data_IF_561309167577
#
_entry.id   IF_561309167577
#
_cell.length_a   1.000
_cell.length_b   1.000
_cell.length_c   1.000
_cell.angle_alpha   90.00
_cell.angle_beta   90.00
_cell.angle_gamma   90.00
#
_symmetry.space_group_name_H-M   'P 1'
#
loop_
_entity.id
_entity.type
_entity.pdbx_description
1 polymer ?
#
# COMPACT_ATOMS: atom_id res chain seq x y z
N UNK A 1 6.77 14.05 -36.25
CA UNK A 1 5.34 13.08 -36.68
C UNK A 1 6.59 11.56 -36.15
N UNK A 2 7.19 11.66 -36.75
CA UNK A 2 8.19 10.45 -36.87
C UNK A 2 9.26 9.74 -35.96
N UNK A 3 9.00 11.24 -35.09
CA UNK A 3 10.22 11.15 -33.86
C UNK A 3 9.22 10.61 -32.56
N UNK A 4 8.15 10.81 -32.91
CA UNK A 4 7.43 10.08 -31.42
C UNK A 4 7.43 8.63 -31.64
N UNK A 5 6.79 7.90 -32.80
CA UNK A 5 7.08 6.43 -33.36
C UNK A 5 8.25 6.10 -33.12
N UNK A 6 9.58 6.82 -33.29
CA UNK A 6 10.87 6.05 -33.17
C UNK A 6 10.86 6.66 -31.39
N UNK A 7 10.63 7.63 -30.81
CA UNK A 7 10.91 7.02 -29.30
C UNK A 7 9.79 6.13 -28.89
N UNK A 8 8.89 5.76 -29.53
CA UNK A 8 8.11 4.77 -28.87
C UNK A 8 8.70 3.39 -29.22
N UNK A 9 9.24 2.88 -30.41
CA UNK A 9 10.09 1.56 -31.06
C UNK A 9 10.99 1.42 -30.14
N UNK A 10 11.86 2.66 -30.11
CA UNK A 10 13.33 3.03 -28.91
C UNK A 10 12.92 2.37 -27.83
N UNK A 11 11.72 3.20 -27.02
CA UNK A 11 11.73 2.24 -25.76
C UNK A 11 11.07 0.37 -25.77
N UNK A 12 10.38 0.81 -26.97
CA UNK A 12 9.65 -0.89 -27.05
C UNK A 12 10.58 -2.00 -27.39
N UNK A 13 11.62 -1.58 -27.78
CA UNK A 13 13.07 -2.34 -28.54
C UNK A 13 13.56 -2.62 -27.29
N UNK A 14 14.42 -1.54 -26.61
CA UNK A 14 14.96 -1.47 -25.71
C UNK A 14 14.33 -2.00 -24.11
N UNK A 15 13.14 -2.22 -24.08
CA UNK A 15 12.41 -2.94 -23.40
C UNK A 15 12.14 -4.70 -23.46
N UNK A 16 13.56 -5.18 -23.22
CA UNK A 16 14.18 -6.54 -23.26
C UNK A 16 14.30 -6.41 -21.37
N UNK A 17 13.75 -5.76 -20.94
CA UNK A 17 13.48 -5.80 -19.45
C UNK A 17 12.51 -6.32 -19.07
N UNK A 18 12.64 -7.83 -18.81
CA UNK A 18 11.26 -8.72 -18.29
C UNK A 18 10.21 -7.19 -17.26
N UNK A 19 9.02 -7.51 -17.75
CA UNK A 19 8.00 -6.68 -17.12
C UNK A 19 8.43 -6.65 -15.87
N UNK A 20 8.50 -5.59 -15.18
CA UNK A 20 8.60 -5.53 -13.59
C UNK A 20 7.29 -6.23 -13.35
N UNK A 21 7.45 -7.16 -12.35
CA UNK A 21 6.43 -7.93 -12.02
C UNK A 21 5.06 -6.65 -11.08
N UNK A 22 4.59 -6.99 -11.70
CA UNK A 22 3.11 -5.99 -11.70
C UNK A 22 2.24 -7.02 -10.65
N UNK A 23 3.15 -6.87 -9.29
CA UNK A 23 2.89 -7.19 -7.61
C UNK A 23 1.09 -7.01 -7.44
N UNK A 24 0.46 -7.92 -8.11
CA UNK A 24 -0.72 -8.12 -7.79
C UNK A 24 -1.16 -8.22 -5.88
N UNK A 25 -1.50 -7.77 -5.77
CA UNK A 25 -1.88 -7.71 -4.32
C UNK A 25 -3.05 -9.05 -4.10
N UNK A 26 -2.63 -10.15 -3.98
CA UNK A 26 -3.75 -11.72 -4.64
C UNK A 26 -4.72 -11.79 -3.46
N UNK A 27 -4.02 -11.06 -1.83
CA UNK A 27 -4.67 -11.29 -0.92
C UNK A 27 -5.35 -10.13 -0.13
N UNK A 28 -6.28 -8.83 0.04
CA UNK A 28 -6.66 -8.06 0.12
C UNK A 28 -7.46 -8.35 1.18
N UNK A 29 -7.11 -9.25 1.94
CA UNK A 29 -8.11 -9.30 3.55
C UNK A 29 -7.80 -8.12 4.42
N UNK A 30 -8.84 -7.60 4.53
CA UNK A 30 -8.89 -6.76 6.23
C UNK A 30 -8.08 -7.33 6.83
N UNK A 31 -6.42 -6.47 7.20
CA UNK A 31 -6.07 -6.94 8.61
C UNK A 31 -6.55 -6.59 10.19
N UNK A 32 -7.67 -5.81 10.19
CA UNK A 32 -8.37 -5.57 10.86
C UNK A 32 -9.64 -6.68 11.42
N UNK A 33 -10.05 -7.41 9.90
CA UNK A 33 -11.18 -8.38 10.42
C UNK A 33 -11.10 -9.90 10.48
N UNK A 34 -9.45 -10.17 10.02
CA UNK A 34 -8.75 -11.10 10.10
C UNK A 34 -8.18 -11.93 11.68
N UNK A 35 -7.70 -10.42 12.55
CA UNK A 35 -7.04 -10.55 13.62
C UNK A 35 -8.05 -10.12 14.40
N UNK A 36 -7.50 -10.76 15.83
CA UNK A 36 -8.38 -10.58 17.87
C UNK A 36 -7.59 -8.93 17.82
N UNK A 37 -8.64 -8.43 18.73
CA UNK A 37 -7.77 -7.47 19.69
C UNK A 37 -6.71 -7.26 20.28
N UNK A 38 -5.83 -8.64 20.62
CA UNK A 38 -4.79 -9.03 21.43
C UNK A 38 -3.87 -9.18 19.99
N UNK A 39 -4.27 -9.78 19.01
CA UNK A 39 -3.48 -9.88 18.14
C UNK A 39 -2.82 -8.41 17.35
N UNK A 40 -3.90 -7.60 17.20
CA UNK A 40 -3.74 -6.51 16.95
C UNK A 40 -2.88 -5.27 17.67
N UNK A 41 -3.07 -5.51 19.11
CA UNK A 41 -2.20 -5.12 19.93
C UNK A 41 -0.70 -5.51 20.12
N UNK A 42 -0.13 -6.89 20.04
CA UNK A 42 1.05 -7.55 19.35
C UNK A 42 1.62 -6.92 18.25
N UNK A 43 0.81 -6.79 17.09
CA UNK A 43 1.41 -6.66 15.91
C UNK A 43 1.56 -5.27 15.50
N UNK A 44 0.63 -4.47 16.12
CA UNK A 44 0.72 -3.28 15.61
C UNK A 44 0.69 -1.87 16.71
N UNK A 45 0.77 -2.21 18.11
CA UNK A 45 0.78 -1.68 19.28
C UNK A 45 -0.78 -1.22 19.59
N UNK A 46 -1.68 -0.71 18.94
CA UNK A 46 -3.10 -0.33 18.38
C UNK A 46 -3.98 -1.29 18.63
N UNK A 47 -5.04 -1.52 19.09
CA UNK A 47 -6.20 -1.99 18.96
C UNK A 47 -7.14 -1.56 17.87
N UNK A 48 -8.11 -2.69 17.71
CA UNK A 48 -9.41 -2.24 16.39
C UNK A 48 -9.99 -0.86 16.57
N UNK A 49 -10.20 -0.41 17.78
CA UNK A 49 -11.01 0.74 18.00
C UNK A 49 -9.89 1.89 17.64
N UNK A 50 -8.98 1.86 17.89
CA UNK A 50 -7.59 3.08 17.91
C UNK A 50 -7.08 3.21 16.51
N UNK A 51 -7.24 2.14 15.66
CA UNK A 51 -6.77 1.96 14.25
C UNK A 51 -8.20 2.65 13.47
N UNK A 52 -9.17 2.18 13.44
CA UNK A 52 -10.19 2.24 12.59
C UNK A 52 -10.94 3.34 12.89
N UNK A 53 -11.20 3.89 14.21
CA UNK A 53 -11.68 5.11 15.00
C UNK A 53 -11.34 6.67 14.82
N UNK A 54 -9.86 6.42 14.90
CA UNK A 54 -8.71 7.42 15.59
C UNK A 54 -8.10 7.64 14.28
N UNK A 55 -6.65 6.69 14.01
CA UNK A 55 -5.86 6.58 13.13
C UNK A 55 -6.01 6.82 11.70
N UNK A 56 -7.08 5.78 11.33
CA UNK A 56 -7.66 5.81 9.94
C UNK A 56 -8.06 7.47 9.49
N UNK A 57 -9.15 7.65 10.38
CA UNK A 57 -9.76 9.11 10.15
C UNK A 57 -8.27 10.11 10.02
N UNK A 58 -7.08 10.30 11.24
CA UNK A 58 -6.37 11.01 11.29
C UNK A 58 -5.30 10.81 10.04
N UNK A 59 -4.85 9.83 9.87
CA UNK A 59 -3.76 9.94 8.57
C UNK A 59 -4.33 10.02 7.07
N UNK A 60 -5.69 9.26 7.05
CA UNK A 60 -6.51 9.49 5.94
C UNK A 60 -7.82 10.33 5.73
N UNK A 61 -7.87 11.99 6.26
CA UNK A 61 -9.08 12.57 6.53
C UNK A 61 -10.43 12.26 5.13
N UNK A 62 -9.63 12.68 4.17
CA UNK A 62 -10.37 12.53 2.68
C UNK A 62 -10.58 10.85 2.23
N UNK A 63 -10.22 10.23 3.28
CA UNK A 63 -10.60 8.90 2.41
C UNK A 63 -9.95 8.44 1.72
N UNK A 64 -10.50 7.29 0.95
CA UNK A 64 -9.79 6.21 -0.13
C UNK A 64 -10.00 7.30 -1.93
N UNK A 65 -8.72 8.33 -1.84
CA UNK A 65 -8.78 9.00 -2.90
C UNK A 65 -8.42 8.41 -3.99
N UNK A 66 -9.30 8.42 -4.98
CA UNK A 66 -8.80 7.78 -6.41
C UNK A 66 -7.63 8.20 -7.01
N UNK A 67 -6.38 7.02 -6.94
CA UNK A 67 -5.17 7.16 -7.66
C UNK A 67 -5.12 6.81 -9.18
N UNK A 68 -4.52 7.27 -9.71
CA UNK A 68 -4.34 7.20 -11.11
C UNK A 68 -3.95 5.66 -11.37
N UNK A 69 -3.45 4.91 -10.26
CA UNK A 69 -2.97 3.59 -10.46
C UNK A 69 -4.05 2.60 -10.95
N UNK A 70 -3.20 2.01 -12.03
CA UNK A 70 -4.05 0.38 -12.11
C UNK A 70 -4.44 -0.45 -11.24
N UNK A 71 -3.83 -0.62 -10.41
CA UNK A 71 -4.31 -0.93 -8.87
C UNK A 71 -3.58 0.10 -7.54
N UNK A 72 -4.87 -0.07 -7.03
CA UNK A 72 -4.69 0.70 -5.99
C UNK A 72 -4.81 0.30 -4.67
N UNK A 73 -3.89 0.39 -3.70
CA UNK A 73 -3.55 -0.26 -2.40
C UNK A 73 -5.03 0.18 -1.46
N UNK A 74 -5.42 -0.21 -0.88
CA UNK A 74 -6.69 0.57 0.01
C UNK A 74 -6.08 0.97 1.06
N UNK A 75 -6.52 1.98 1.66
CA UNK A 75 -5.82 2.95 3.06
C UNK A 75 -5.78 2.17 4.35
N UNK A 76 -6.62 0.94 4.26
CA UNK A 76 -6.33 0.22 5.11
C UNK A 76 -4.85 -0.67 5.69
N UNK A 77 -5.05 -0.89 4.51
CA UNK A 77 -3.82 -2.35 4.60
C UNK A 77 -2.04 -0.95 4.11
N UNK A 78 -2.29 0.34 4.03
CA UNK A 78 -1.66 1.49 3.53
C UNK A 78 -1.07 1.66 5.35
N UNK A 79 -2.24 1.83 6.13
CA UNK A 79 -2.00 2.02 7.75
C UNK A 79 -1.39 1.20 8.39
N UNK A 80 -1.78 -0.18 8.35
CA UNK A 80 -1.52 -1.49 8.73
C UNK A 80 0.15 -1.70 8.28
N UNK A 81 0.53 -1.11 6.99
CA UNK A 81 1.78 -1.47 7.01
C UNK A 81 2.93 -0.56 7.54
N UNK A 82 2.66 0.77 7.67
CA UNK A 82 3.34 1.96 8.31
C UNK A 82 3.24 1.40 9.82
N UNK A 83 2.11 1.20 10.35
CA UNK A 83 2.29 0.92 12.25
C UNK A 83 2.74 -0.27 12.26
N UNK A 84 2.94 -1.51 11.23
CA UNK A 84 3.63 -2.89 11.18
C UNK A 84 4.93 -2.07 11.52
N UNK A 85 5.64 -1.54 11.09
CA UNK A 85 7.04 -0.86 10.62
C UNK A 85 7.40 0.11 12.01
N UNK A 86 6.47 0.68 12.15
CA UNK A 86 6.66 1.42 13.55
C UNK A 86 6.79 0.85 14.83
N UNK A 87 6.15 -0.32 14.98
CA UNK A 87 6.02 -1.44 15.99
C UNK A 87 7.26 -1.97 15.86
N UNK A 88 7.92 -2.25 14.93
CA UNK A 88 9.40 -2.98 14.89
C UNK A 88 10.56 -2.48 15.87
N UNK A 89 10.30 -0.51 15.60
CA UNK A 89 11.64 0.45 16.25
C UNK A 89 12.51 0.28 15.26
N UNK A 90 12.34 -0.16 14.47
CA UNK A 90 13.26 -0.10 13.10
C UNK A 90 13.69 1.26 12.44
N UNK A 91 13.13 2.27 13.57
CA UNK A 91 13.66 3.22 12.27
C UNK A 91 15.27 3.89 13.53
N UNK A 92 15.73 4.77 12.45
CA UNK A 92 16.68 5.19 12.96
C UNK A 92 16.97 6.94 13.26
N UNK A 93 17.08 7.21 14.02
CA UNK A 93 17.31 8.44 15.01
C UNK A 93 18.56 9.07 14.40
#
# INVERSE_FOLDING_TARGET
MDDFWEFVNHVNDNFQYLPIPRMILRDVQNPLERYTNEELLQRYRFGYNSIQLVLLPLVYPDGDQRQQRGLPVPIIIKLCCALRFFATGSYQV
#
